data_IF_448043714097
#
_entry.id   IF_448043714097
#
_cell.length_a   1.000
_cell.length_b   1.000
_cell.length_c   1.000
_cell.angle_alpha   90.00
_cell.angle_beta   90.00
_cell.angle_gamma   90.00
#
_symmetry.space_group_name_H-M   'P 1'
#
loop_
_entity.id
_entity.type
_entity.pdbx_description
1 polymer ?
#
# COMPACT_ATOMS: atom_id res chain seq x y z
N UNK A 1 1.58 -12.03 4.59
CA UNK A 1 -0.07 -11.75 5.12
C UNK A 1 -0.31 -10.40 5.04
N UNK A 2 -0.91 -10.03 4.46
CA UNK A 2 -0.98 -8.25 4.16
C UNK A 2 -2.24 -8.18 5.60
N UNK A 3 -2.24 -7.57 6.45
CA UNK A 3 -3.14 -7.27 7.27
C UNK A 3 -3.42 -5.61 6.83
N UNK A 4 -4.98 -5.21 6.71
CA UNK A 4 -5.76 -4.15 5.85
C UNK A 4 -6.17 -3.69 7.45
N UNK A 5 -5.86 -2.91 7.76
CA UNK A 5 -6.78 -2.22 8.78
C UNK A 5 -7.65 -0.97 8.34
N UNK A 6 -9.26 -0.47 8.71
CA UNK A 6 -10.06 -0.12 8.35
C UNK A 6 -10.49 1.18 9.19
N UNK A 7 -10.22 2.38 8.62
CA UNK A 7 -10.69 3.17 9.90
C UNK A 7 -11.95 3.77 9.04
N UNK A 8 -12.93 4.00 9.99
CA UNK A 8 -13.78 4.72 9.31
C UNK A 8 -13.98 6.23 9.42
N UNK A 9 -14.00 7.20 8.22
CA UNK A 9 -14.01 8.83 8.32
C UNK A 9 -15.51 9.62 8.24
N UNK A 10 -15.88 10.34 8.76
CA UNK A 10 -17.38 10.40 8.27
C UNK A 10 -17.40 12.56 7.96
N UNK A 11 -17.55 12.25 6.56
CA UNK A 11 -17.62 13.46 6.29
C UNK A 11 -19.02 13.83 5.66
N UNK A 12 -19.60 15.24 5.87
CA UNK A 12 -20.75 15.74 6.51
C UNK A 12 -21.99 15.23 4.74
N UNK A 13 -21.42 15.26 3.37
CA UNK A 13 -22.13 15.01 2.34
C UNK A 13 -21.31 13.48 1.56
N UNK A 14 -20.99 12.43 2.20
CA UNK A 14 -20.67 11.15 1.82
C UNK A 14 -19.68 10.16 2.92
N UNK A 15 -20.39 9.25 2.84
CA UNK A 15 -19.79 8.09 3.30
C UNK A 15 -18.59 7.63 2.53
N UNK A 16 -17.02 8.27 3.12
CA UNK A 16 -15.82 7.74 2.38
C UNK A 16 -15.27 6.73 3.62
N UNK A 17 -15.03 5.53 3.24
CA UNK A 17 -13.72 4.66 4.46
C UNK A 17 -12.50 5.38 3.66
N UNK A 18 -11.97 4.71 4.70
CA UNK A 18 -10.14 5.01 4.80
C UNK A 18 -9.78 3.56 5.01
N UNK A 19 -9.37 2.83 3.75
CA UNK A 19 -8.04 1.54 4.28
C UNK A 19 -7.00 1.63 3.96
N UNK A 20 -5.95 1.17 5.35
CA UNK A 20 -4.87 0.67 5.18
C UNK A 20 -4.57 0.00 4.38
N UNK A 21 -3.87 0.07 2.87
CA UNK A 21 -3.36 -1.42 2.01
C UNK A 21 -1.53 -1.67 2.71
N UNK A 22 -1.27 -2.53 2.82
CA UNK A 22 0.09 -3.39 3.09
C UNK A 22 0.80 -4.14 2.33
N UNK A 23 1.09 -3.92 1.36
CA UNK A 23 2.34 -4.41 0.49
C UNK A 23 3.53 -4.87 1.18
N UNK A 24 3.84 -6.44 1.58
CA UNK A 24 5.12 -7.13 1.42
C UNK A 24 6.23 -7.42 0.56
N UNK A 25 7.22 -7.03 0.12
CA UNK A 25 8.12 -7.14 -0.80
C UNK A 25 9.31 -8.08 -0.38
N UNK A 26 9.56 -8.76 -0.74
CA UNK A 26 11.40 -9.93 -0.42
C UNK A 26 11.95 -9.71 -1.83
N UNK A 27 13.34 -9.92 -1.02
CA UNK A 27 14.04 -10.09 -2.69
C UNK A 27 15.65 -10.69 -2.10
N UNK A 28 15.90 -11.46 -2.52
CA UNK A 28 17.14 -11.81 -2.25
C UNK A 28 18.18 -11.35 -2.81
N UNK A 29 18.39 -10.42 -3.64
CA UNK A 29 19.05 -9.41 -4.33
C UNK A 29 19.24 -8.05 -3.27
N UNK A 30 19.22 -8.10 -2.19
CA UNK A 30 19.91 -6.75 -1.79
C UNK A 30 19.13 -5.45 -1.75
N UNK A 31 19.40 -4.32 -0.72
CA UNK A 31 18.75 -3.11 -0.77
C UNK A 31 18.44 -3.06 -1.94
N UNK A 32 19.44 -2.46 -2.98
CA UNK A 32 19.51 -1.79 -4.43
C UNK A 32 17.80 -2.44 -4.48
N UNK A 33 17.58 -3.52 -4.83
CA UNK A 33 16.80 -4.45 -5.77
C UNK A 33 15.22 -3.93 -4.87
N UNK A 34 15.53 -4.22 -3.69
CA UNK A 34 14.23 -3.83 -3.08
C UNK A 34 13.82 -2.43 -2.80
N UNK A 35 14.23 -1.59 -3.05
CA UNK A 35 14.48 -0.29 -3.44
C UNK A 35 13.28 -0.11 -4.88
N UNK A 36 14.17 -0.22 -5.77
CA UNK A 36 13.69 -0.64 -7.29
C UNK A 36 12.65 -0.85 -7.17
N UNK A 37 12.24 -2.03 -6.36
CA UNK A 37 10.98 -2.81 -6.35
C UNK A 37 9.69 -2.06 -6.23
N UNK A 38 10.18 -1.11 -4.43
CA UNK A 38 9.53 -0.45 -3.60
C UNK A 38 9.26 0.62 -4.52
N UNK A 39 9.61 1.40 -5.60
CA UNK A 39 10.12 2.42 -6.53
C UNK A 39 8.78 2.27 -7.62
N UNK A 40 9.12 1.04 -8.28
CA UNK A 40 8.05 0.28 -9.49
C UNK A 40 6.70 0.18 -8.69
N UNK A 41 6.58 -0.21 -7.34
CA UNK A 41 5.10 -0.53 -6.66
C UNK A 41 4.56 1.26 -6.44
N UNK A 42 5.61 2.11 -5.88
CA UNK A 42 4.74 3.03 -5.73
C UNK A 42 4.50 3.73 -7.31
N UNK A 43 5.33 3.90 -8.25
CA UNK A 43 5.02 4.29 -9.90
C UNK A 43 3.14 3.55 -10.18
N UNK A 44 3.14 2.69 -9.65
CA UNK A 44 2.01 1.84 -10.48
C UNK A 44 0.65 1.77 -9.74
N UNK A 45 0.90 2.53 -8.02
CA UNK A 45 -0.02 2.06 -7.17
C UNK A 45 -0.70 3.12 -6.72
N UNK A 46 0.85 4.36 -6.77
CA UNK A 46 0.06 5.98 -6.50
C UNK A 46 -0.92 6.33 -7.50
N UNK A 47 -1.89 6.74 -7.56
CA UNK A 47 -3.08 7.19 -8.28
C UNK A 47 -3.30 6.52 -9.22
N UNK A 48 -3.37 5.08 -8.97
CA UNK A 48 -3.97 4.31 -10.10
C UNK A 48 -5.43 4.03 -9.46
N UNK A 49 -6.40 3.92 -10.74
CA UNK A 49 -7.77 3.81 -10.87
C UNK A 49 -7.57 2.66 -10.32
N UNK A 50 -7.90 1.59 -9.36
CA UNK A 50 -7.97 0.07 -8.99
C UNK A 50 -9.29 0.38 -8.94
N UNK A 51 -10.66 -0.79 -9.35
CA UNK A 51 -11.54 -1.11 -9.51
C UNK A 51 -12.00 -2.31 -8.39
N UNK A 52 -12.25 -1.67 -7.32
CA UNK A 52 -12.58 -2.06 -6.54
C UNK A 52 -14.69 -2.45 -6.69
N UNK A 53 -15.23 -3.55 -6.34
CA UNK A 53 -16.14 -4.25 -6.52
C UNK A 53 -16.92 -3.07 -5.65
N UNK A 54 -18.22 -2.31 -5.90
CA UNK A 54 -19.20 -1.81 -4.74
C UNK A 54 -18.78 -0.70 -4.65
N UNK A 55 -17.08 -0.08 -4.58
CA UNK A 55 -16.65 1.00 -4.09
C UNK A 55 -16.15 1.98 -5.06
N UNK A 56 -16.08 3.33 -5.48
CA UNK A 56 -15.58 3.88 -5.98
C UNK A 56 -13.92 4.42 -5.35
N UNK A 57 -12.79 3.91 -6.02
CA UNK A 57 -11.50 4.17 -5.37
C UNK A 57 -11.30 5.69 -6.17
N UNK A 58 -11.37 6.66 -4.52
CA UNK A 58 -11.34 7.70 -5.13
C UNK A 58 -9.59 8.76 -4.80
N UNK A 59 -9.01 7.91 -4.24
CA UNK A 59 -7.19 7.99 -4.05
C UNK A 59 -7.00 6.55 -3.58
N UNK A 60 -5.60 6.58 -3.74
CA UNK A 60 -4.41 5.85 -3.34
C UNK A 60 -3.17 6.43 -3.78
N UNK A 61 -2.57 6.48 -2.01
CA UNK A 61 -1.54 7.68 -1.71
C UNK A 61 -0.51 6.42 -1.35
N UNK A 62 0.59 6.49 -1.50
CA UNK A 62 1.57 5.80 -0.54
C UNK A 62 2.20 6.61 0.74
N UNK A 63 1.89 5.87 1.63
CA UNK A 63 1.96 7.02 2.58
C UNK A 63 3.43 6.32 3.52
N UNK A 64 4.26 5.09 3.67
CA UNK A 64 5.66 4.82 4.25
C UNK A 64 5.55 3.73 3.65
N UNK A 65 7.24 3.36 3.54
CA UNK A 65 7.78 2.32 3.50
C UNK A 65 8.50 1.67 4.21
N UNK A 66 9.12 1.03 5.43
CA UNK A 66 9.71 0.36 5.81
C UNK A 66 10.50 -0.95 5.57
N UNK A 67 12.11 -0.96 5.28
CA UNK A 67 12.73 -1.67 4.75
C UNK A 67 13.65 -1.85 5.85
N UNK A 68 13.72 -3.75 5.73
CA UNK A 68 14.38 -4.43 7.30
C UNK A 68 15.68 -4.84 6.79
N UNK A 69 16.75 -4.57 7.46
CA UNK A 69 17.92 -5.42 6.99
C UNK A 69 17.81 -6.86 6.73
N UNK A 70 18.38 -7.38 5.54
CA UNK A 70 18.44 -8.79 5.49
C UNK A 70 18.49 -10.29 6.74
N UNK A 71 17.36 -10.95 6.59
CA UNK A 71 17.36 -11.81 7.44
C UNK A 71 18.45 -12.76 7.33
N UNK A 72 18.08 -13.93 8.52
CA UNK A 72 19.52 -15.36 8.23
C UNK A 72 19.60 -15.93 7.05
N UNK A 73 18.96 -15.96 6.27
CA UNK A 73 18.85 -16.15 4.74
C UNK A 73 19.50 -14.80 3.40
N UNK A 74 19.41 -13.82 3.97
CA UNK A 74 19.90 -12.82 3.25
C UNK A 74 18.68 -12.19 2.50
N UNK A 75 17.79 -12.06 2.79
CA UNK A 75 16.54 -11.85 1.76
C UNK A 75 16.17 -10.86 2.91
N UNK A 76 15.97 -9.51 1.84
CA UNK A 76 15.62 -8.14 2.44
C UNK A 76 14.32 -7.91 2.03
N UNK A 77 13.68 -7.43 3.07
CA UNK A 77 12.63 -7.10 3.53
C UNK A 77 11.62 -5.81 3.50
N UNK A 78 11.10 -5.60 2.92
CA UNK A 78 10.39 -4.04 2.78
C UNK A 78 8.74 -4.50 2.95
N UNK A 79 8.34 -3.70 4.19
CA UNK A 79 6.93 -3.65 3.80
C UNK A 79 6.42 -1.57 3.80
N UNK A 80 5.63 -1.83 2.68
CA UNK A 80 5.30 -0.59 2.25
C UNK A 80 3.67 -0.47 2.31
N UNK A 81 3.06 0.67 3.05
CA UNK A 81 1.59 1.28 3.48
C UNK A 81 1.08 1.94 2.30
N UNK A 82 0.17 2.04 2.47
CA UNK A 82 -0.84 3.04 1.35
C UNK A 82 -1.94 3.23 1.99
N UNK A 83 -2.62 4.57 1.41
CA UNK A 83 -4.17 4.60 2.14
C UNK A 83 -4.98 5.04 0.86
N UNK A 84 -5.79 4.29 1.46
CA UNK A 84 -7.20 3.74 -0.18
C UNK A 84 -8.41 4.69 0.41
N UNK A 85 -8.61 6.02 -0.46
CA UNK A 85 -10.00 6.46 0.08
C UNK A 85 -11.15 6.31 -1.23
N UNK A 86 -11.83 5.61 -0.42
CA UNK A 86 -13.25 5.31 -1.32
C UNK A 86 -14.26 5.75 -0.59
N UNK A 87 -15.40 5.84 -1.72
CA UNK A 87 -16.96 6.08 -1.58
C UNK A 87 -17.71 4.70 -1.75
N UNK A 88 -18.34 4.16 -1.03
CA UNK A 88 -19.46 3.48 -1.23
C UNK A 88 -20.52 4.25 -2.20
N UNK A 89 -20.62 3.57 -3.43
CA UNK A 89 -21.85 3.74 -4.14
C UNK A 89 -23.18 3.66 -3.78
#
# INVERSE_FOLDING_TARGET
>A
MGASNTACWHSATFDGQEHTLTLDLETPKGDMAIRQMAAAVIERLHDADLLIPGHALIELQFECSETHAPDVQGITHCRMFFKALTVSD
#
